data_IF_992859586308
#
_entry.id   IF_992859586308
#
_cell.length_a   1.000
_cell.length_b   1.000
_cell.length_c   1.000
_cell.angle_alpha   90.00
_cell.angle_beta   90.00
_cell.angle_gamma   90.00
#
_symmetry.space_group_name_H-M   'P 1'
#
loop_
_entity.id
_entity.type
_entity.pdbx_description
1 polymer ?
#
# COMPACT_ATOMS: atom_id res chain seq x y z
N UNK A 1 18.22 -9.27 -12.59
CA UNK A 1 18.44 -7.43 -11.82
C UNK A 1 17.52 -6.70 -11.01
N UNK A 2 17.58 -6.25 -9.79
CA UNK A 2 17.01 -5.95 -8.54
C UNK A 2 16.26 -4.70 -9.95
N UNK A 3 15.22 -4.36 -9.47
CA UNK A 3 13.88 -3.15 -10.08
C UNK A 3 14.57 -1.85 -9.63
N UNK A 4 15.12 -0.91 -10.22
CA UNK A 4 15.97 0.54 -9.37
C UNK A 4 14.64 0.85 -8.96
N UNK A 5 14.34 1.91 -7.84
CA UNK A 5 13.28 2.78 -7.07
C UNK A 5 13.17 3.29 -8.40
N UNK A 6 12.09 4.20 -8.69
CA UNK A 6 12.02 5.55 -9.71
C UNK A 6 10.85 6.45 -8.96
N UNK A 7 11.60 7.56 -9.08
CA UNK A 7 11.09 8.87 -7.80
C UNK A 7 10.24 9.52 -9.56
N UNK A 8 9.05 10.09 -9.27
CA UNK A 8 8.59 11.18 -9.98
C UNK A 8 8.41 12.57 -9.24
N UNK A 9 9.43 13.57 -9.80
CA UNK A 9 9.19 15.25 -9.37
C UNK A 9 7.97 16.03 -9.88
N UNK A 10 6.74 16.55 -9.40
CA UNK A 10 6.57 17.16 -10.31
C UNK A 10 6.12 18.63 -9.82
N UNK A 11 6.70 19.98 -10.20
CA UNK A 11 7.07 20.77 -9.53
C UNK A 11 7.26 21.67 -10.90
N UNK A 12 7.06 23.23 -11.31
CA UNK A 12 6.77 24.15 -11.86
C UNK A 12 8.02 24.83 -12.38
N UNK A 13 9.19 24.64 -10.99
CA UNK A 13 10.33 24.96 -11.02
C UNK A 13 11.47 24.17 -11.62
N UNK A 14 12.32 24.38 -12.82
CA UNK A 14 13.16 23.40 -13.31
C UNK A 14 14.44 23.33 -12.25
N UNK A 15 15.04 24.38 -11.40
CA UNK A 15 15.81 24.35 -10.87
C UNK A 15 15.53 23.03 -9.79
N UNK A 16 14.33 23.20 -9.06
CA UNK A 16 14.23 22.34 -7.94
C UNK A 16 13.69 21.00 -9.18
N UNK A 17 13.53 20.65 -9.93
CA UNK A 17 13.52 19.73 -10.50
C UNK A 17 14.56 19.12 -10.62
N UNK A 18 15.59 19.70 -11.16
CA UNK A 18 17.06 19.46 -11.30
C UNK A 18 18.18 19.10 -9.84
N UNK A 19 17.83 19.73 -9.08
CA UNK A 19 18.13 19.63 -7.21
C UNK A 19 17.26 18.06 -7.42
N UNK A 20 16.20 17.94 -7.03
CA UNK A 20 15.83 16.42 -6.53
C UNK A 20 16.49 15.66 -7.39
N UNK A 21 16.48 15.85 -9.25
CA UNK A 21 16.85 14.97 -10.21
C UNK A 21 18.53 14.49 -9.79
N UNK A 22 19.20 15.15 -8.91
CA UNK A 22 20.34 14.82 -8.91
C UNK A 22 20.65 14.36 -7.66
N UNK A 23 19.66 14.50 -6.62
CA UNK A 23 19.70 14.09 -5.03
C UNK A 23 19.42 12.89 -5.14
N UNK A 24 17.93 12.35 -5.96
CA UNK A 24 17.75 10.91 -6.41
C UNK A 24 18.79 9.84 -7.04
N UNK A 25 19.61 10.22 -8.32
CA UNK A 25 20.73 9.49 -8.76
C UNK A 25 21.30 9.46 -7.99
N UNK A 26 21.98 10.66 -6.55
CA UNK A 26 22.82 10.23 -5.85
C UNK A 26 22.42 9.02 -4.76
N UNK A 27 21.27 8.79 -4.34
CA UNK A 27 21.17 7.76 -3.96
C UNK A 27 20.56 6.57 -4.55
N UNK A 28 21.26 6.46 -5.52
CA UNK A 28 20.93 5.11 -6.85
C UNK A 28 19.27 4.98 -7.26
N UNK A 29 18.85 6.39 -7.04
CA UNK A 29 17.53 5.80 -7.60
C UNK A 29 16.84 6.59 -9.30
N UNK A 30 16.34 6.03 -9.61
CA UNK A 30 15.82 6.76 -11.25
C UNK A 30 14.85 7.93 -10.77
N UNK A 31 14.98 8.90 -11.35
CA UNK A 31 14.68 10.09 -11.48
C UNK A 31 13.90 10.60 -12.76
N UNK A 32 12.27 10.60 -12.78
CA UNK A 32 11.53 11.50 -13.31
C UNK A 32 10.74 12.86 -13.24
N UNK A 33 10.73 13.92 -13.97
CA UNK A 33 10.11 14.79 -13.51
C UNK A 33 9.22 15.72 -14.74
N UNK A 34 8.57 16.27 -14.05
CA UNK A 34 7.26 16.95 -14.74
C UNK A 34 6.90 18.51 -14.14
N UNK A 35 6.80 19.45 -15.40
CA UNK A 35 6.89 20.81 -15.02
C UNK A 35 5.15 21.11 -14.96
N UNK A 36 4.74 20.48 -14.76
CA UNK A 36 2.73 20.83 -14.38
C UNK A 36 2.11 18.98 -13.81
N UNK A 37 1.20 19.02 -13.92
CA UNK A 37 0.44 17.75 -13.31
C UNK A 37 0.19 17.59 -14.52
N UNK A 38 -0.71 18.25 -15.74
CA UNK A 38 -1.20 17.31 -17.06
C UNK A 38 0.81 16.08 -17.76
N UNK A 39 1.63 17.25 -17.60
CA UNK A 39 3.04 16.24 -18.07
C UNK A 39 3.45 15.30 -16.91
N UNK A 40 3.30 15.66 -15.63
CA UNK A 40 3.13 14.58 -14.54
C UNK A 40 2.42 13.17 -14.42
N UNK A 41 1.16 13.71 -15.05
CA UNK A 41 0.36 12.62 -15.63
C UNK A 41 0.71 11.49 -16.62
N UNK A 42 1.64 12.00 -17.42
CA UNK A 42 2.09 11.48 -18.73
C UNK A 42 3.10 10.42 -18.12
N UNK A 43 4.07 10.73 -16.94
CA UNK A 43 5.30 10.75 -16.97
C UNK A 43 4.88 9.42 -15.74
N UNK A 44 3.59 9.60 -15.09
CA UNK A 44 3.56 8.49 -14.25
C UNK A 44 2.94 7.06 -15.28
N UNK A 45 1.90 7.79 -15.81
CA UNK A 45 1.98 6.42 -16.73
C UNK A 45 2.94 5.61 -17.41
N UNK A 46 4.03 6.42 -17.79
CA UNK A 46 5.24 5.63 -18.52
C UNK A 46 6.12 5.32 -17.82
N UNK A 47 6.26 5.61 -16.39
CA UNK A 47 7.42 4.86 -15.63
C UNK A 47 7.09 4.39 -14.52
N UNK A 48 5.39 4.71 -14.05
CA UNK A 48 5.08 3.82 -13.24
C UNK A 48 5.92 4.02 -11.72
N UNK A 49 6.02 5.61 -11.42
CA UNK A 49 7.39 6.05 -10.08
C UNK A 49 6.24 4.80 -8.98
N UNK A 50 7.44 4.38 -8.35
CA UNK A 50 7.02 3.79 -6.77
C UNK A 50 6.90 5.49 -5.79
N UNK A 51 7.46 6.47 -6.18
CA UNK A 51 6.60 7.93 -5.47
C UNK A 51 6.27 8.84 -5.85
N UNK A 52 5.76 9.45 -5.80
CA UNK A 52 5.38 10.89 -6.55
C UNK A 52 5.42 12.25 -5.36
N UNK A 53 6.43 13.13 -5.76
CA UNK A 53 7.05 14.26 -5.56
C UNK A 53 5.83 15.35 -5.89
N UNK A 54 4.97 15.91 -5.53
CA UNK A 54 4.60 17.26 -6.09
C UNK A 54 3.88 18.46 -5.32
N UNK A 55 4.65 19.35 -6.12
CA UNK A 55 4.68 20.60 -5.41
C UNK A 55 2.76 20.70 -5.28
N UNK A 56 2.59 21.81 -4.44
CA UNK A 56 0.80 22.37 -4.34
C UNK A 56 0.97 23.67 -5.07
N UNK A 57 2.51 24.67 -5.18
CA UNK A 57 1.89 25.82 -5.59
C UNK A 57 2.38 25.74 -7.21
N UNK A 58 1.49 25.21 -8.14
CA UNK A 58 2.14 25.44 -9.59
C UNK A 58 0.79 25.87 -10.11
N UNK A 59 1.39 26.67 -11.39
CA UNK A 59 -0.29 27.43 -12.50
C UNK A 59 -0.68 26.45 -13.02
N UNK A 60 -1.78 26.94 -12.31
CA UNK A 60 -3.01 25.87 -13.14
C UNK A 60 -3.93 25.31 -12.84
N UNK A 61 -3.20 23.99 -12.72
CA UNK A 61 -3.93 22.79 -12.19
C UNK A 61 -2.92 22.78 -10.62
N UNK A 62 -3.45 23.39 -9.56
CA UNK A 62 -2.66 23.10 -8.27
C UNK A 62 -2.43 21.55 -7.20
N UNK A 63 -1.82 21.78 -6.29
CA UNK A 63 -1.03 19.99 -6.30
C UNK A 63 -2.24 19.08 -5.29
N UNK A 64 -3.48 19.74 -5.33
CA UNK A 64 -4.41 19.15 -4.19
C UNK A 64 -5.18 18.41 -5.71
N UNK A 65 -5.61 19.08 -6.57
CA UNK A 65 -6.25 18.65 -7.79
C UNK A 65 -5.28 17.76 -8.75
N UNK A 66 -3.99 18.11 -8.43
CA UNK A 66 -2.91 16.99 -9.06
C UNK A 66 -3.13 15.50 -8.07
N UNK A 67 -3.03 15.88 -7.33
CA UNK A 67 -3.29 14.32 -5.68
C UNK A 67 -4.29 14.00 -6.24
N UNK A 68 -5.65 14.05 -6.67
CA UNK A 68 -6.67 13.94 -7.01
C UNK A 68 -6.78 13.21 -8.12
N UNK A 69 -5.83 13.56 -9.06
CA UNK A 69 -5.92 13.24 -10.78
C UNK A 69 -5.02 11.73 -10.61
N UNK A 70 -3.68 11.80 -9.56
CA UNK A 70 -3.05 10.55 -9.27
C UNK A 70 -3.61 9.72 -8.75
N UNK A 71 -4.33 10.10 -7.68
CA UNK A 71 -5.24 9.06 -7.06
C UNK A 71 -6.31 8.05 -7.83
N UNK A 72 -6.66 8.85 -8.56
CA UNK A 72 -7.62 8.11 -9.97
C UNK A 72 -6.51 7.05 -10.82
N UNK A 73 -5.26 7.52 -10.80
CA UNK A 73 -4.45 6.62 -11.59
C UNK A 73 -3.96 5.49 -10.70
N UNK A 74 -3.45 5.93 -9.51
CA UNK A 74 -3.60 4.54 -8.62
C UNK A 74 -3.77 5.10 -6.82
N UNK A 75 -4.47 3.80 -6.50
CA UNK A 75 -4.68 3.99 -4.59
C UNK A 75 -3.45 3.55 -4.10
N UNK A 76 -2.52 3.29 -4.43
CA UNK A 76 -1.47 2.63 -3.36
C UNK A 76 -0.34 3.47 -3.03
N UNK A 77 0.22 4.24 -4.80
CA UNK A 77 1.23 5.06 -4.64
C UNK A 77 1.94 6.04 -3.49
N UNK A 78 2.75 6.11 -2.99
CA UNK A 78 2.81 7.23 -2.13
C UNK A 78 3.41 8.38 -2.84
N UNK A 79 2.69 9.40 -1.96
CA UNK A 79 1.77 11.01 -3.10
C UNK A 79 2.93 11.73 -1.85
N UNK A 80 3.53 12.38 -1.88
CA UNK A 80 4.35 13.86 -0.55
C UNK A 80 3.75 14.63 -1.21
N UNK A 81 2.97 15.78 -0.80
CA UNK A 81 3.32 17.12 -1.04
C UNK A 81 4.13 17.98 -0.80
N UNK A 82 4.32 18.77 -1.73
CA UNK A 82 5.63 20.19 -1.14
C UNK A 82 4.54 21.28 -0.90
N UNK A 83 4.90 22.15 0.18
CA UNK A 83 4.28 23.70 0.16
C UNK A 83 5.25 24.26 0.84
N UNK A 84 4.41 25.64 0.87
CA UNK A 84 5.30 26.50 2.02
C UNK A 84 4.31 27.12 2.70
N UNK A 85 2.86 26.59 3.07
CA UNK A 85 1.47 26.59 4.07
C UNK A 85 1.93 25.79 5.41
N UNK A 86 2.09 26.68 6.02
CA UNK A 86 2.21 25.72 7.53
C UNK A 86 0.93 25.54 8.29
N UNK A 87 -0.46 25.95 7.55
CA UNK A 87 -1.36 25.78 7.99
C UNK A 87 -2.01 24.48 8.24
N UNK A 88 -2.79 24.26 9.63
CA UNK A 88 -3.34 22.59 9.70
C UNK A 88 -4.50 22.43 8.59
N UNK A 89 -5.05 23.11 8.12
CA UNK A 89 -6.56 23.27 6.97
C UNK A 89 -5.82 22.78 5.92
N UNK A 90 -4.26 23.89 5.11
CA UNK A 90 -4.07 22.86 3.89
C UNK A 90 -3.76 21.37 4.43
N UNK A 91 -2.41 20.94 5.26
CA UNK A 91 -2.43 19.79 5.50
C UNK A 91 -3.30 18.49 5.53
N UNK A 92 -4.71 19.42 6.38
CA UNK A 92 -5.68 18.27 6.30
C UNK A 92 -6.78 18.35 4.78
N UNK A 93 -6.33 18.88 3.84
CA UNK A 93 -7.13 19.03 2.93
C UNK A 93 -6.35 17.79 1.68
N UNK A 94 -4.57 18.02 2.53
CA UNK A 94 -3.79 16.91 1.25
C UNK A 94 -4.34 15.60 1.80
N UNK A 95 -4.37 15.20 2.90
CA UNK A 95 -5.18 14.13 3.32
C UNK A 95 -6.35 13.20 2.89
N UNK A 96 -6.98 14.51 3.20
CA UNK A 96 -8.24 14.03 2.67
C UNK A 96 -8.36 13.85 1.09
N UNK A 97 -7.56 14.38 0.25
CA UNK A 97 -7.39 13.84 -1.24
C UNK A 97 -6.71 12.79 -1.66
N UNK A 98 -6.14 12.03 -0.21
CA UNK A 98 -5.59 11.20 -0.27
C UNK A 98 -3.99 10.83 -0.92
N UNK A 99 -3.67 12.48 -0.38
CA UNK A 99 -1.97 12.65 -0.24
C UNK A 99 -1.27 11.67 1.27
N UNK A 100 0.01 10.92 1.18
CA UNK A 100 0.37 10.13 2.12
C UNK A 100 1.44 10.77 2.83
N UNK A 101 1.64 11.89 2.68
CA UNK A 101 2.75 12.97 3.50
C UNK A 101 2.50 14.26 2.61
N UNK A 102 3.33 15.03 3.42
CA UNK A 102 3.41 16.61 3.01
C UNK A 102 5.02 16.76 3.50
N UNK A 103 5.37 18.09 3.09
CA UNK A 103 6.60 18.42 3.62
C UNK A 103 6.87 20.17 3.09
N UNK A 104 7.26 21.18 3.89
CA UNK A 104 7.50 22.19 4.19
C UNK A 104 8.39 22.96 3.14
N UNK A 105 8.18 23.53 2.64
CA UNK A 105 9.79 24.22 2.36
C UNK A 105 10.29 25.03 2.89
N UNK A 106 11.48 25.57 3.03
CA UNK A 106 12.48 24.99 2.14
C UNK A 106 12.85 23.31 2.34
N UNK A 107 12.83 22.73 1.34
CA UNK A 107 13.08 20.98 1.27
C UNK A 107 14.81 21.14 1.71
N UNK A 108 14.86 20.56 2.78
CA UNK A 108 16.64 19.59 3.00
C UNK A 108 16.01 18.27 2.69
N UNK A 109 17.46 18.15 2.11
CA UNK A 109 17.88 16.99 1.20
C UNK A 109 17.82 15.67 2.24
N UNK A 110 18.18 15.89 3.47
CA UNK A 110 18.01 14.63 4.40
C UNK A 110 16.73 14.12 4.90
N UNK A 111 15.54 15.39 4.67
CA UNK A 111 14.36 15.70 5.22
C UNK A 111 13.10 14.67 4.33
N UNK A 112 13.79 15.06 2.70
CA UNK A 112 13.35 14.24 1.48
C UNK A 112 13.99 12.85 1.66
N UNK A 113 15.10 12.78 1.78
CA UNK A 113 15.66 11.56 1.97
C UNK A 113 15.20 10.37 2.73
N UNK A 114 14.39 10.62 4.47
CA UNK A 114 13.83 9.90 5.22
C UNK A 114 12.39 9.42 5.09
N UNK A 115 11.76 10.69 4.18
CA UNK A 115 10.55 10.36 4.04
C UNK A 115 10.33 9.52 2.90
N UNK A 116 10.77 9.85 2.12
CA UNK A 116 11.22 8.95 0.59
C UNK A 116 11.35 7.08 1.25
N UNK A 117 12.42 7.09 1.88
CA UNK A 117 12.77 6.07 2.67
C UNK A 117 11.52 5.17 3.59
N UNK A 118 11.04 6.01 4.30
CA UNK A 118 10.13 5.77 5.00
C UNK A 118 9.33 5.10 4.33
N UNK A 119 8.45 5.55 3.09
CA UNK A 119 7.11 5.29 2.31
C UNK A 119 7.72 4.23 1.65
N UNK A 120 8.99 3.42 1.24
CA UNK A 120 9.37 2.84 0.49
C UNK A 120 9.43 1.64 0.81
N UNK A 121 9.74 1.46 2.71
CA UNK A 121 9.45 0.69 3.88
C UNK A 121 8.35 0.02 3.96
N UNK A 122 7.51 1.02 3.72
CA UNK A 122 6.29 0.88 4.11
C UNK A 122 5.53 0.29 2.59
N UNK A 123 5.68 0.68 1.64
CA UNK A 123 5.17 -0.53 0.26
C UNK A 123 5.55 -1.92 0.63
N UNK A 124 7.19 -1.82 1.28
CA UNK A 124 7.52 -3.28 1.04
C UNK A 124 6.62 -4.42 2.34
N UNK A 125 6.29 -3.20 3.12
CA UNK A 125 5.59 -4.20 4.06
C UNK A 125 4.15 -4.56 3.97
N UNK A 126 3.66 -3.44 3.24
CA UNK A 126 2.42 -3.76 2.52
C UNK A 126 2.44 -4.92 1.18
N UNK A 127 3.07 -5.26 0.37
CA UNK A 127 3.80 -5.97 -0.34
C UNK A 127 4.34 -7.21 0.01
N UNK A 128 4.74 -7.50 1.41
CA UNK A 128 5.20 -8.47 2.47
C UNK A 128 4.04 -9.27 3.16
N UNK A 129 2.66 -8.25 3.28
CA UNK A 129 1.52 -8.87 3.93
C UNK A 129 0.72 -9.23 2.74
N UNK A 130 0.91 -8.63 1.16
CA UNK A 130 0.77 -9.81 0.09
C UNK A 130 1.11 -10.54 -0.32
N UNK A 131 2.41 -10.64 -0.26
CA UNK A 131 3.35 -11.74 -0.64
C UNK A 131 3.09 -12.93 -1.05
N UNK A 132 3.49 -14.12 -2.05
CA UNK A 132 2.90 -15.08 -1.89
C UNK A 132 3.03 -15.82 -0.86
N UNK A 133 2.32 -16.89 -0.44
CA UNK A 133 1.91 -17.69 0.64
C UNK A 133 4.02 -17.66 1.69
N UNK A 134 3.51 -17.42 2.57
CA UNK A 134 4.40 -17.35 3.61
C UNK A 134 5.21 -18.92 3.76
N UNK A 135 6.84 -18.65 3.52
CA UNK A 135 7.40 -19.43 3.10
C UNK A 135 7.12 -20.95 4.28
N UNK A 136 6.38 -22.10 3.67
CA UNK A 136 5.85 -23.41 4.16
C UNK A 136 4.50 -23.58 3.73
N UNK A 137 3.69 -22.29 3.04
CA UNK A 137 2.48 -22.61 2.66
C UNK A 137 2.44 -22.54 1.55
N UNK A 138 1.83 -23.94 0.68
CA UNK A 138 1.85 -24.16 -0.33
C UNK A 138 0.39 -23.93 -1.38
N UNK A 139 -0.06 -23.66 -2.60
CA UNK A 139 -0.98 -23.35 -3.07
C UNK A 139 -2.05 -24.60 -3.07
N UNK A 140 -1.54 -26.23 -3.13
CA UNK A 140 -2.49 -27.09 -3.20
C UNK A 140 -3.28 -27.35 -1.65
N UNK A 141 -2.17 -27.03 -0.85
CA UNK A 141 -3.09 -27.19 0.59
C UNK A 141 -3.34 -25.90 0.88
N UNK A 142 -3.44 -24.44 0.60
CA UNK A 142 -4.54 -23.38 0.35
C UNK A 142 -5.81 -24.22 0.09
N UNK A 143 -5.80 -24.62 -1.49
CA UNK A 143 -7.22 -25.02 -2.32
C UNK A 143 -7.76 -25.83 -1.47
N UNK A 144 -7.51 -26.72 -1.10
CA UNK A 144 -8.15 -27.50 0.05
C UNK A 144 -8.87 -27.35 1.26
N UNK A 145 -7.89 -25.90 2.14
CA UNK A 145 -8.81 -25.45 3.13
C UNK A 145 -10.07 -24.87 2.97
N UNK A 146 -9.67 -23.69 1.48
CA UNK A 146 -10.50 -22.93 0.89
C UNK A 146 -11.69 -23.41 0.28
N UNK A 147 -11.61 -24.80 -0.31
CA UNK A 147 -12.89 -25.84 -0.84
C UNK A 147 -13.57 -25.86 0.12
N UNK A 148 -13.22 -26.91 1.25
CA UNK A 148 -13.35 -26.92 2.56
C UNK A 148 -14.35 -25.68 3.19
N UNK A 149 -14.07 -24.82 3.18
CA UNK A 149 -14.57 -23.65 3.80
C UNK A 149 -16.14 -23.06 2.94
N UNK A 150 -15.52 -23.25 1.43
CA UNK A 150 -16.64 -22.70 0.91
C UNK A 150 -17.80 -23.89 0.32
N UNK A 151 -17.38 -25.33 0.77
CA UNK A 151 -18.39 -26.23 1.10
C UNK A 151 -19.01 -26.44 2.02
N UNK A 152 -18.43 -26.29 2.90
CA UNK A 152 -19.40 -25.90 4.50
C UNK A 152 -20.13 -25.00 5.07
N UNK A 153 -20.17 -23.87 3.57
CA UNK A 153 -21.27 -23.14 3.70
C UNK A 153 -21.84 -21.48 4.54
N UNK A 154 -21.03 -22.40 5.94
CA UNK A 154 -21.44 -21.82 7.24
C UNK A 154 -20.38 -21.26 7.80
N UNK A 155 -20.35 -21.07 9.24
CA UNK A 155 -19.33 -20.79 10.17
C UNK A 155 -18.63 -22.19 10.51
N UNK A 156 -17.58 -22.89 10.75
CA UNK A 156 -16.82 -23.87 10.61
C UNK A 156 -15.79 -23.81 11.69
N UNK A 157 -15.64 -24.53 12.38
CA UNK A 157 -14.52 -24.51 13.56
C UNK A 157 -13.41 -25.21 12.89
N UNK A 158 -12.11 -24.90 13.32
CA UNK A 158 -10.68 -25.53 12.87
C UNK A 158 -10.92 -27.04 12.74
N UNK A 159 -11.45 -27.81 13.76
CA UNK A 159 -11.34 -29.11 13.64
C UNK A 159 -12.44 -29.74 12.70
N UNK A 160 -13.08 -28.95 11.81
CA UNK A 160 -14.43 -29.42 10.85
C UNK A 160 -13.56 -28.70 9.74
N UNK A 161 -12.89 -27.74 9.56
CA UNK A 161 -12.35 -27.58 8.07
C UNK A 161 -11.02 -28.88 7.99
N UNK A 162 -10.47 -29.09 9.21
CA UNK A 162 -9.94 -30.20 9.48
C UNK A 162 -9.76 -31.67 8.86
N UNK A 163 -10.78 -31.89 9.48
CA UNK A 163 -12.03 -32.97 9.16
C UNK A 163 -12.32 -33.36 7.71
N UNK A 164 -12.55 -31.86 7.25
CA UNK A 164 -13.28 -31.92 5.80
C UNK A 164 -12.16 -31.50 4.93
N UNK A 165 -11.12 -31.49 5.07
CA UNK A 165 -9.62 -31.21 4.28
C UNK A 165 -8.57 -32.29 4.40
N UNK A 166 -8.96 -33.35 5.49
CA UNK A 166 -8.23 -34.22 5.44
C UNK A 166 -6.73 -33.21 5.95
N UNK A 167 -6.36 -32.57 6.92
CA UNK A 167 -5.55 -31.80 6.93
C UNK A 167 -5.55 -31.89 8.60
N UNK A 168 -4.00 -31.61 9.34
CA UNK A 168 -3.93 -31.81 10.01
C UNK A 168 -4.11 -30.25 11.11
N UNK A 169 -5.07 -30.10 12.37
CA UNK A 169 -5.41 -28.96 12.93
C UNK A 169 -4.56 -28.17 12.81
N UNK A 170 -2.56 -28.53 13.10
CA UNK A 170 -2.35 -26.81 13.34
C UNK A 170 -1.96 -26.38 11.84
N UNK A 171 -1.64 -27.23 10.90
CA UNK A 171 -2.00 -27.01 9.13
C UNK A 171 -2.97 -25.90 9.17
N UNK A 172 -4.29 -26.85 9.40
CA UNK A 172 -5.48 -25.63 8.61
C UNK A 172 -5.86 -24.16 9.45
N UNK A 173 -5.15 -24.74 10.90
CA UNK A 173 -5.20 -23.05 11.54
C UNK A 173 -4.19 -22.14 11.17
N UNK A 174 -3.31 -22.46 10.48
CA UNK A 174 -2.10 -21.64 10.20
C UNK A 174 -2.44 -20.80 9.22
N UNK A 175 -3.05 -22.04 8.03
CA UNK A 175 -3.79 -21.56 6.81
C UNK A 175 -5.09 -20.59 6.99
N UNK A 176 -5.94 -20.91 7.83
CA UNK A 176 -7.11 -19.75 8.16
C UNK A 176 -6.23 -18.63 8.75
N UNK A 177 -5.09 -18.18 9.73
CA UNK A 177 -4.80 -17.15 10.21
C UNK A 177 -4.09 -16.38 8.78
N UNK A 178 -3.38 -17.38 7.71
CA UNK A 178 -3.13 -16.31 6.51
C UNK A 178 -4.07 -15.58 6.07
N UNK A 179 -5.50 -16.40 5.80
CA UNK A 179 -6.82 -15.94 5.03
C UNK A 179 -7.87 -14.73 5.82
N UNK A 180 -7.01 -15.12 7.12
CA UNK A 180 -7.93 -13.41 7.92
C UNK A 180 -7.03 -12.41 7.85
N UNK A 181 -5.60 -12.69 8.14
CA UNK A 181 -4.50 -11.47 7.30
C UNK A 181 -4.92 -10.93 6.22
N UNK A 182 -5.38 -11.88 5.03
CA UNK A 182 -5.59 -11.28 3.95
C UNK A 182 -7.25 -11.25 3.16
N UNK A 183 -7.94 -10.86 4.44
CA UNK A 183 -9.51 -10.35 4.69
C UNK A 183 -10.38 -11.49 3.52
N UNK A 184 -9.80 -12.72 3.59
CA UNK A 184 -10.55 -14.15 2.93
C UNK A 184 -11.86 -14.72 3.38
N UNK A 185 -11.36 -14.63 4.85
CA UNK A 185 -12.15 -15.49 6.06
C UNK A 185 -12.59 -14.55 6.95
N UNK A 186 -13.66 -14.31 7.44
CA UNK A 186 -14.10 -13.82 8.81
C UNK A 186 -14.01 -14.85 9.97
N UNK A 187 -13.51 -13.79 11.11
CA UNK A 187 -13.44 -15.18 12.46
C UNK A 187 -14.16 -14.84 13.60
N UNK A 188 -14.93 -15.55 13.82
CA UNK A 188 -16.36 -15.06 15.10
C UNK A 188 -15.72 -15.95 16.11
N UNK A 189 -16.07 -15.27 17.17
CA UNK A 189 -15.40 -16.30 19.06
C UNK A 189 -17.13 -16.30 19.25
N UNK A 190 -17.44 -17.10 19.85
CA UNK A 190 -18.80 -17.49 20.39
C UNK A 190 -18.14 -17.97 21.84
N UNK A 191 -18.34 -17.35 22.83
CA UNK A 191 -18.42 -17.42 24.40
C UNK A 191 -19.39 -18.56 24.96
N UNK A 192 -18.86 -19.65 25.58
CA UNK A 192 -19.94 -20.59 26.20
C UNK A 192 -20.14 -20.45 27.65
N UNK A 193 -21.39 -20.47 28.42
CA UNK A 193 -20.98 -20.70 29.75
C UNK A 193 -19.67 -20.98 30.71
N UNK A 194 -18.49 -21.77 29.94
CA UNK A 194 -17.74 -22.58 30.89
C UNK A 194 -17.20 -22.94 29.64
N UNK A 195 -15.36 -22.38 29.57
CA UNK A 195 -14.58 -22.69 28.92
C UNK A 195 -13.94 -21.80 27.97
N UNK A 196 -12.93 -21.93 27.50
CA UNK A 196 -12.61 -21.59 26.01
C UNK A 196 -13.03 -20.83 25.08
N UNK A 197 -13.14 -19.81 24.61
CA UNK A 197 -14.29 -19.18 23.39
C UNK A 197 -14.06 -20.06 22.21
N UNK A 198 -14.98 -20.53 21.38
CA UNK A 198 -14.56 -21.13 20.41
C UNK A 198 -14.81 -20.39 18.91
N UNK A 199 -13.56 -20.36 18.26
CA UNK A 199 -13.42 -19.59 16.96
C UNK A 199 -13.98 -20.43 15.96
N UNK A 200 -14.75 -19.83 15.58
CA UNK A 200 -15.51 -20.05 13.88
C UNK A 200 -15.07 -19.37 13.01
N UNK A 201 -14.47 -19.87 11.46
CA UNK A 201 -14.19 -19.05 10.62
C UNK A 201 -15.71 -19.38 9.63
N UNK A 202 -15.83 -18.37 8.67
CA UNK A 202 -16.12 -18.22 7.44
C UNK A 202 -15.79 -17.64 5.87
N UNK A 203 -15.72 -18.11 4.73
CA UNK A 203 -15.32 -17.67 4.33
C UNK A 203 -16.11 -16.72 3.29
N UNK A 204 -15.43 -15.13 3.48
CA UNK A 204 -15.89 -14.13 2.39
C UNK A 204 -15.80 -13.64 1.51
N UNK A 205 -16.60 -13.98 0.24
CA UNK A 205 -16.39 -13.59 -0.66
C UNK A 205 -16.59 -11.85 -0.91
N UNK A 206 -15.46 -11.35 -1.85
CA UNK A 206 -15.21 -10.20 -1.98
C UNK A 206 -16.31 -9.80 -2.88
N UNK A 207 -16.94 -9.02 -2.54
CA UNK A 207 -17.59 -7.95 -3.81
C UNK A 207 -17.02 -7.03 -4.55
#
# INVERSE_FOLDING_TARGET
>A
MERKITILSIDDEENIRFALGELFHFQGWEACSAPNVKKGLEQFRLHKPDIVLIDYHMPGINGVEGVQMLRALSHTVPIIVFTIDESQEVADQFLQVGASDFALKPIKAPDIISRIKLHLRLLEREHQKQAPLDKGLSEATMQLVLDSLKEGGDYMTVNEVARSSGLAYQTVYRYLQYLIQNKKVEMVSIYGKVGRPRQLFRWVENM
#
